data_IF_290516882658
#
_entry.id   IF_290516882658
#
_cell.length_a   1.000
_cell.length_b   1.000
_cell.length_c   1.000
_cell.angle_alpha   90.00
_cell.angle_beta   90.00
_cell.angle_gamma   90.00
#
_symmetry.space_group_name_H-M   'P 1'
#
loop_
_entity.id
_entity.type
_entity.pdbx_description
1 polymer ?
#
# COMPACT_ATOMS: atom_id res chain seq x y z
N UNK A 1 -3.17 -1.58 31.05
CA UNK A 1 -3.33 -1.37 29.16
C UNK A 1 -3.09 -3.07 28.09
N UNK A 2 -3.09 -4.37 29.23
CA UNK A 2 -3.14 -5.53 28.33
C UNK A 2 -5.08 -5.89 28.50
N UNK A 3 -5.68 -5.05 28.68
CA UNK A 3 -7.07 -5.34 28.60
C UNK A 3 -7.62 -4.48 28.27
N UNK A 4 -7.65 -3.58 27.75
CA UNK A 4 -7.87 -2.86 26.52
C UNK A 4 -7.28 -3.36 25.29
N UNK A 5 -6.28 -2.97 24.99
CA UNK A 5 -5.74 -4.45 23.65
C UNK A 5 -6.91 -5.31 23.57
N UNK A 6 -6.89 -6.56 24.47
CA UNK A 6 -7.98 -7.51 24.41
C UNK A 6 -9.23 -7.21 23.62
N UNK A 7 -9.43 -5.94 24.42
CA UNK A 7 -10.86 -5.38 23.41
C UNK A 7 -11.20 -4.88 22.27
N UNK A 8 -9.99 -4.38 22.23
CA UNK A 8 -10.15 -3.72 20.14
C UNK A 8 -10.01 -4.74 19.53
N UNK A 9 -9.13 -6.30 19.86
CA UNK A 9 -8.86 -7.19 19.37
C UNK A 9 -10.38 -7.89 18.75
N UNK A 10 -10.89 -8.28 19.87
CA UNK A 10 -12.47 -8.36 19.89
C UNK A 10 -13.18 -7.94 19.12
N UNK A 11 -13.14 -6.64 19.47
CA UNK A 11 -14.21 -5.59 18.11
C UNK A 11 -14.03 -5.95 17.03
N UNK A 12 -12.62 -6.19 16.51
CA UNK A 12 -12.11 -6.26 15.01
C UNK A 12 -12.22 -7.77 14.58
N UNK A 13 -12.58 -8.51 15.48
CA UNK A 13 -12.86 -10.17 15.07
C UNK A 13 -14.32 -9.82 14.87
N UNK A 14 -15.65 -9.58 15.22
CA UNK A 14 -16.64 -9.42 15.66
C UNK A 14 -17.13 -8.88 13.96
N UNK A 15 -16.72 -7.37 13.56
CA UNK A 15 -16.71 -6.66 12.25
C UNK A 15 -16.83 -7.89 11.34
N UNK A 16 -15.67 -8.47 10.93
CA UNK A 16 -15.26 -9.22 9.95
C UNK A 16 -16.44 -10.38 9.80
N UNK A 17 -17.09 -10.95 11.06
CA UNK A 17 -18.09 -11.95 10.88
C UNK A 17 -19.32 -11.57 10.43
N UNK A 18 -19.79 -10.73 10.11
CA UNK A 18 -21.22 -9.46 9.57
C UNK A 18 -20.94 -9.50 8.04
N UNK A 19 -19.64 -9.10 7.70
CA UNK A 19 -19.15 -8.75 6.14
C UNK A 19 -19.81 -10.55 5.38
N UNK A 20 -19.57 -11.42 5.71
CA UNK A 20 -19.98 -12.71 4.95
C UNK A 20 -21.14 -13.22 4.67
N UNK A 21 -22.04 -12.49 4.66
CA UNK A 21 -23.52 -13.21 4.62
C UNK A 21 -24.56 -12.16 3.63
N UNK A 22 -23.84 -11.93 2.71
CA UNK A 22 -24.96 -11.90 1.37
C UNK A 22 -24.93 -12.70 0.34
N UNK A 23 -25.45 -13.73 -0.48
CA UNK A 23 -25.53 -14.35 -1.10
C UNK A 23 -25.87 -13.44 -2.36
N UNK A 24 -25.60 -13.00 -3.36
CA UNK A 24 -26.16 -12.33 -4.36
C UNK A 24 -26.98 -13.26 -5.66
N UNK A 25 -27.96 -13.04 -5.18
CA UNK A 25 -29.17 -13.58 -6.15
C UNK A 25 -29.00 -12.97 -7.56
N UNK A 26 -28.20 -13.92 -8.77
CA UNK A 26 -28.09 -13.55 -10.14
C UNK A 26 -30.21 -13.36 -10.27
N UNK A 27 -30.13 -12.54 -10.92
CA UNK A 27 -31.87 -11.79 -10.88
C UNK A 27 -31.05 -11.90 -13.02
N UNK A 28 -31.91 -12.64 -13.65
CA UNK A 28 -31.85 -12.98 -15.04
C UNK A 28 -33.61 -12.76 -15.54
N UNK A 29 -33.55 -11.42 -15.40
CA UNK A 29 -34.69 -10.79 -16.30
C UNK A 29 -34.36 -9.16 -16.32
N UNK A 30 -34.31 -8.77 -17.24
CA UNK A 30 -34.30 -7.26 -17.69
C UNK A 30 -34.12 -7.42 -19.43
N UNK A 31 -35.25 -7.54 -19.57
CA UNK A 31 -36.24 -7.41 -21.31
C UNK A 31 -36.90 -5.86 -21.03
N UNK A 32 -36.23 -4.92 -21.18
CA UNK A 32 -37.31 -4.39 -22.12
C UNK A 32 -37.59 -2.90 -20.99
N UNK A 33 -36.41 -1.98 -20.68
CA UNK A 33 -37.23 -0.86 -20.69
C UNK A 33 -36.39 0.08 -21.66
N UNK A 34 -37.48 0.76 -21.98
CA UNK A 34 -37.48 2.12 -22.63
C UNK A 34 -36.72 3.06 -22.48
N UNK A 35 -35.50 3.71 -22.32
CA UNK A 35 -34.82 4.82 -21.98
C UNK A 35 -35.47 6.52 -22.22
N UNK A 36 -36.62 6.56 -22.03
CA UNK A 36 -37.56 7.72 -22.63
C UNK A 36 -37.53 8.47 -21.20
N UNK A 37 -36.43 9.80 -21.05
CA UNK A 37 -37.11 10.79 -20.25
C UNK A 37 -36.78 10.75 -18.84
N UNK A 38 -35.72 10.28 -18.41
CA UNK A 38 -35.37 10.79 -17.01
C UNK A 38 -34.64 12.16 -17.32
N UNK A 39 -35.49 13.23 -16.85
CA UNK A 39 -34.73 14.81 -16.42
C UNK A 39 -34.23 14.12 -14.73
N UNK A 40 -32.49 14.30 -15.73
CA UNK A 40 -31.21 14.72 -14.20
C UNK A 40 -32.22 15.76 -13.83
N UNK A 41 -32.42 15.89 -12.26
CA UNK A 41 -32.53 16.89 -11.56
C UNK A 41 -30.87 17.51 -10.99
N UNK A 42 -30.64 18.33 -11.43
CA UNK A 42 -28.93 19.20 -11.62
C UNK A 42 -28.73 18.92 -9.31
N UNK A 43 -29.48 18.80 -8.64
CA UNK A 43 -28.85 18.56 -7.81
C UNK A 43 -28.28 16.92 -7.01
N UNK A 44 -28.13 15.97 -8.21
CA UNK A 44 -27.56 14.30 -7.66
C UNK A 44 -26.23 15.22 -7.23
N UNK A 45 -26.16 14.66 -6.03
CA UNK A 45 -24.68 14.51 -6.05
C UNK A 45 -24.14 13.51 -6.44
N UNK A 46 -22.72 14.22 -7.44
CA UNK A 46 -21.74 13.57 -8.15
C UNK A 46 -21.59 12.26 -7.15
N UNK A 47 -21.26 10.74 -7.50
CA UNK A 47 -21.08 9.83 -7.01
C UNK A 47 -19.36 10.14 -7.37
N UNK A 48 -18.71 10.62 -5.94
CA UNK A 48 -17.50 11.02 -6.14
C UNK A 48 -17.02 9.77 -6.40
N UNK A 49 -16.31 8.98 -7.99
CA UNK A 49 -15.50 8.18 -7.94
C UNK A 49 -14.39 8.24 -7.58
N UNK A 50 -14.03 7.40 -7.07
CA UNK A 50 -12.15 7.22 -6.44
C UNK A 50 -11.45 7.54 -7.45
N UNK A 51 -10.45 8.08 -7.78
CA UNK A 51 -9.57 8.31 -9.16
C UNK A 51 -8.03 7.73 -8.20
N UNK A 52 -7.53 7.37 -9.39
CA UNK A 52 -5.62 7.78 -8.79
C UNK A 52 -5.18 8.72 -8.18
N UNK A 53 -4.30 8.87 -7.68
CA UNK A 53 -3.93 9.87 -6.38
C UNK A 53 -2.92 10.53 -7.13
N UNK A 54 -2.29 9.77 -8.21
CA UNK A 54 -1.45 10.52 -9.51
C UNK A 54 -1.88 10.81 -11.14
N UNK A 55 -3.23 10.77 -10.54
CA UNK A 55 -3.97 11.57 -12.04
C UNK A 55 -5.56 11.30 -12.25
N UNK A 56 -6.19 12.40 -12.63
CA UNK A 56 -7.59 12.61 -12.37
C UNK A 56 -8.43 12.13 -13.35
N UNK A 57 -7.81 11.03 -14.72
CA UNK A 57 -8.26 10.87 -15.65
C UNK A 57 -8.28 9.25 -15.86
N UNK A 58 -7.62 8.63 -14.83
CA UNK A 58 -7.68 7.18 -14.60
C UNK A 58 -7.96 6.44 -13.34
N UNK A 59 -8.34 5.50 -13.03
CA UNK A 59 -9.03 4.48 -11.98
C UNK A 59 -8.02 4.45 -10.96
N UNK A 60 -8.33 4.65 -9.73
CA UNK A 60 -7.25 4.44 -8.53
C UNK A 60 -7.20 3.02 -8.38
N UNK A 61 -7.52 1.69 -8.99
CA UNK A 61 -6.81 0.25 -9.28
C UNK A 61 -6.20 0.34 -9.83
N UNK A 62 -5.18 1.48 -10.66
CA UNK A 62 -4.10 1.28 -11.13
C UNK A 62 -3.16 2.12 -10.19
N UNK A 63 -3.14 2.29 -9.45
CA UNK A 63 -2.28 3.15 -8.15
C UNK A 63 -1.35 1.44 -6.95
N UNK A 64 -0.71 1.34 -7.23
CA UNK A 64 0.49 0.03 -6.53
C UNK A 64 0.34 0.78 -5.12
N UNK A 65 1.79 0.84 -4.47
CA UNK A 65 2.60 1.16 -3.85
C UNK A 65 3.42 2.67 -3.91
N UNK A 66 3.44 3.13 -3.21
CA UNK A 66 4.34 4.94 -3.24
C UNK A 66 3.35 5.51 -4.16
N UNK A 67 4.40 5.82 -5.81
CA UNK A 67 3.88 5.91 -6.97
C UNK A 67 3.46 5.09 -7.86
N UNK A 68 3.87 4.20 -7.72
CA UNK A 68 3.91 2.59 -8.65
C UNK A 68 2.40 2.39 -9.37
N UNK A 69 2.31 1.87 -10.66
CA UNK A 69 1.25 1.87 -11.55
C UNK A 69 1.36 0.01 -11.54
N UNK A 70 0.05 -0.20 -11.34
CA UNK A 70 0.03 -1.68 -11.42
C UNK A 70 -1.68 -1.80 -12.87
N UNK A 71 -1.53 -3.00 -13.53
CA UNK A 71 -3.02 -2.99 -14.40
C UNK A 71 -3.80 -2.73 -13.79
N UNK A 72 -4.90 -1.57 -14.65
CA UNK A 72 -6.34 -1.01 -13.91
C UNK A 72 -7.15 -2.51 -13.33
N UNK A 73 -7.18 -3.61 -14.14
CA UNK A 73 -7.97 -4.56 -13.42
C UNK A 73 -7.71 -5.39 -12.35
N UNK A 74 -6.23 -4.47 -11.79
CA UNK A 74 -5.88 -5.48 -10.55
C UNK A 74 -7.22 -5.49 -9.07
N UNK A 75 -7.31 -6.36 -8.97
CA UNK A 75 -8.18 -6.37 -7.65
C UNK A 75 -8.06 -5.74 -6.49
N UNK A 76 -8.86 -4.68 -6.32
CA UNK A 76 -8.70 -4.25 -5.07
C UNK A 76 -9.40 -4.26 -3.82
N UNK A 77 -9.25 -5.03 -2.96
CA UNK A 77 -9.84 -4.80 -1.64
C UNK A 77 -9.55 -4.32 -0.38
N UNK A 78 -10.55 -3.61 -0.24
CA UNK A 78 -11.01 -2.18 -0.04
C UNK A 78 -12.01 -1.82 1.03
N UNK A 79 -12.44 -0.95 1.91
CA UNK A 79 -13.52 -0.52 2.59
C UNK A 79 -13.39 1.10 2.23
N UNK A 80 -14.81 1.74 1.76
CA UNK A 80 -14.59 2.84 1.42
C UNK A 80 -15.45 3.75 2.31
N UNK A 81 -14.96 4.88 2.58
CA UNK A 81 -15.72 5.88 3.13
C UNK A 81 -15.70 7.13 2.56
N UNK A 82 -17.49 7.33 2.20
CA UNK A 82 -17.58 8.55 1.10
C UNK A 82 -18.25 9.54 2.25
N UNK A 83 -17.27 10.76 2.35
CA UNK A 83 -17.34 11.76 3.33
C UNK A 83 -17.95 12.72 2.20
N UNK A 84 -18.54 14.03 2.43
CA UNK A 84 -19.10 14.97 1.46
C UNK A 84 -17.76 15.64 1.12
N UNK A 85 -16.89 15.95 1.09
CA UNK A 85 -15.42 16.51 0.75
C UNK A 85 -14.52 15.68 0.47
N UNK A 86 -13.96 14.53 1.35
CA UNK A 86 -13.25 13.73 1.19
C UNK A 86 -13.63 12.04 1.18
N UNK A 87 -12.95 11.63 0.23
CA UNK A 87 -12.98 9.92 -0.10
C UNK A 87 -11.80 9.33 0.71
N UNK A 88 -12.22 8.08 1.38
CA UNK A 88 -11.17 7.61 2.62
C UNK A 88 -11.40 6.17 1.78
N UNK A 89 -10.31 5.58 1.57
CA UNK A 89 -9.99 4.20 1.36
C UNK A 89 -9.55 3.15 2.76
N UNK A 90 -9.74 2.16 3.32
CA UNK A 90 -8.80 1.42 4.31
C UNK A 90 -8.72 0.01 3.64
N UNK A 91 -7.62 -0.32 3.79
CA UNK A 91 -7.23 -1.63 3.56
C UNK A 91 -6.10 -2.17 4.58
N UNK A 92 -6.18 -3.46 4.22
CA UNK A 92 -4.92 -4.18 5.35
C UNK A 92 -4.87 -5.56 5.19
N UNK A 93 -4.15 -6.21 5.69
CA UNK A 93 -3.71 -7.74 5.95
C UNK A 93 -3.39 -8.19 7.29
N UNK A 94 -4.03 -9.31 7.80
CA UNK A 94 -3.06 -9.55 8.67
C UNK A 94 -3.28 -11.50 8.96
N UNK A 95 -2.16 -11.73 9.10
CA UNK A 95 -1.90 -13.13 9.04
C UNK A 95 -1.67 -13.73 10.50
N UNK A 96 -2.39 -15.16 11.09
CA UNK A 96 -1.38 -15.86 11.68
C UNK A 96 -0.60 -16.93 11.16
N UNK A 97 0.54 -16.84 11.43
CA UNK A 97 1.44 -17.63 11.23
C UNK A 97 2.24 -18.68 11.50
N UNK A 98 2.57 -19.99 11.35
CA UNK A 98 3.35 -20.91 12.19
C UNK A 98 4.42 -20.61 10.87
N UNK A 99 5.75 -20.70 10.57
CA UNK A 99 7.28 -20.61 9.99
C UNK A 99 7.82 -21.56 10.26
N UNK A 100 8.27 -22.57 9.72
CA UNK A 100 9.21 -23.62 10.31
C UNK A 100 9.76 -23.77 8.89
N UNK A 101 10.88 -23.18 9.21
CA UNK A 101 12.28 -23.55 8.14
C UNK A 101 13.58 -24.89 8.56
N UNK A 102 13.54 -25.15 7.39
CA UNK A 102 14.63 -26.55 7.51
C UNK A 102 14.00 -27.75 8.17
N UNK A 103 13.04 -28.23 8.11
CA UNK A 103 11.88 -29.09 8.67
C UNK A 103 12.62 -30.70 8.79
N UNK A 104 14.13 -31.06 7.85
CA UNK A 104 14.72 -31.85 8.03
C UNK A 104 15.83 -32.30 8.34
N UNK A 105 16.52 -30.92 8.49
CA UNK A 105 17.76 -30.74 9.09
C UNK A 105 17.78 -29.93 10.58
N UNK A 106 18.21 -30.69 11.94
CA UNK A 106 18.07 -29.68 12.95
C UNK A 106 19.51 -29.03 13.29
N UNK A 107 19.72 -28.33 11.86
CA UNK A 107 21.58 -27.82 11.55
C UNK A 107 21.57 -26.60 12.29
N UNK A 108 22.47 -25.83 12.29
CA UNK A 108 22.00 -24.07 12.34
C UNK A 108 21.34 -23.17 11.62
N UNK A 109 20.85 -23.65 10.33
CA UNK A 109 20.01 -22.69 9.56
C UNK A 109 18.46 -22.43 9.82
N UNK A 110 18.10 -21.74 9.62
CA UNK A 110 16.58 -21.60 9.78
C UNK A 110 15.59 -21.51 11.16
N UNK A 111 14.88 -21.86 11.32
CA UNK A 111 13.77 -21.51 12.75
C UNK A 111 12.32 -21.92 12.98
N UNK A 112 11.96 -21.54 13.04
CA UNK A 112 10.52 -21.62 13.77
C UNK A 112 9.91 -20.31 14.82
N UNK A 113 9.07 -20.00 13.79
CA UNK A 113 8.14 -18.99 14.61
C UNK A 113 7.14 -18.87 14.55
N UNK A 114 6.05 -18.57 15.72
CA UNK A 114 4.91 -18.29 16.11
C UNK A 114 4.53 -16.70 15.88
N UNK A 115 3.54 -16.08 15.00
CA UNK A 115 3.52 -14.61 14.61
C UNK A 115 2.17 -14.21 13.92
N UNK A 116 2.49 -12.74 13.91
CA UNK A 116 1.28 -12.35 13.04
C UNK A 116 1.66 -11.28 12.13
N UNK A 117 2.02 -11.50 11.22
CA UNK A 117 2.25 -10.03 10.17
C UNK A 117 0.96 -9.68 10.33
N UNK A 118 1.40 -8.46 10.18
CA UNK A 118 0.22 -7.09 9.77
C UNK A 118 0.48 -6.16 9.25
N UNK A 119 -0.42 -5.38 8.13
CA UNK A 119 -0.14 -4.06 7.74
C UNK A 119 -1.86 -3.33 7.99
N UNK A 120 -1.98 -2.03 8.07
CA UNK A 120 -3.44 -1.56 7.43
C UNK A 120 -2.95 -0.29 7.22
N UNK A 121 -3.28 0.20 6.27
CA UNK A 121 -3.32 2.07 5.14
C UNK A 121 -4.87 2.17 5.15
N UNK A 122 -4.78 3.60 5.04
CA UNK A 122 -5.54 4.53 4.97
C UNK A 122 -5.24 5.61 3.90
N UNK A 123 -6.04 5.65 3.01
CA UNK A 123 -5.69 6.68 1.75
C UNK A 123 -6.88 7.35 1.33
N UNK A 124 -6.83 8.95 2.11
CA UNK A 124 -7.83 9.81 1.44
C UNK A 124 -7.45 10.52 0.45
N UNK A 125 -8.26 11.38 -0.19
CA UNK A 125 -8.15 12.23 -1.00
C UNK A 125 -9.56 13.62 -1.14
N UNK A 126 -9.05 14.35 -1.43
CA UNK A 126 -10.48 15.75 -2.04
C UNK A 126 -9.61 15.98 -3.11
N UNK A 127 -11.27 16.57 -3.93
CA UNK A 127 -10.91 17.22 -5.09
C UNK A 127 -10.22 19.10 -4.34
N UNK A 128 -9.42 19.57 -5.28
CA UNK A 128 -8.81 21.01 -5.06
C UNK A 128 -9.38 21.61 -6.59
N UNK A 129 -10.33 23.12 -6.38
CA UNK A 129 -10.72 23.32 -7.31
C UNK A 129 -11.18 22.28 -8.51
N UNK A 130 -10.94 22.50 -10.05
CA UNK A 130 -11.64 21.80 -10.78
C UNK A 130 -10.57 21.07 -11.49
N UNK A 131 -9.37 21.27 -11.50
CA UNK A 131 -8.15 20.31 -11.67
C UNK A 131 -7.42 19.49 -11.30
N UNK A 132 -7.31 20.04 -9.80
CA UNK A 132 -6.46 19.50 -8.43
C UNK A 132 -7.35 18.36 -7.70
N UNK A 133 -5.94 17.29 -7.05
CA UNK A 133 -6.71 16.43 -6.27
C UNK A 133 -5.42 16.58 -5.32
N UNK A 134 -6.14 16.68 -4.04
CA UNK A 134 -4.73 16.79 -2.79
C UNK A 134 -5.26 15.21 -2.25
N UNK A 135 -4.11 14.57 -1.60
CA UNK A 135 -4.15 13.02 -0.79
C UNK A 135 -3.38 12.99 0.30
N UNK A 136 -3.91 11.94 1.28
CA UNK A 136 -2.79 11.88 2.19
C UNK A 136 -3.05 10.34 2.57
N UNK A 137 -1.78 9.46 2.53
CA UNK A 137 -1.82 8.35 2.92
C UNK A 137 -0.88 8.19 4.52
N UNK A 138 -1.47 7.51 4.89
CA UNK A 138 -1.05 6.44 6.67
C UNK A 138 -1.18 5.10 6.24
N UNK A 139 -0.20 4.44 6.58
CA UNK A 139 0.29 2.63 6.59
C UNK A 139 1.20 2.60 8.16
N UNK A 140 0.47 1.60 8.68
CA UNK A 140 0.74 1.24 9.74
C UNK A 140 1.42 -0.68 9.92
N UNK A 141 2.04 -0.92 10.83
CA UNK A 141 2.03 -2.13 10.56
C UNK A 141 2.48 -2.40 12.34
N UNK A 142 1.66 -3.47 12.71
CA UNK A 142 1.78 -3.59 14.23
C UNK A 142 3.15 -4.96 14.44
N UNK A 143 4.13 -4.80 13.41
CA UNK A 143 5.10 -6.33 13.27
C UNK A 143 5.72 -5.97 14.61
N UNK A 144 6.60 -4.97 14.96
CA UNK A 144 7.31 -4.64 16.06
C UNK A 144 6.87 -5.25 17.62
N UNK A 145 5.20 -5.57 17.64
CA UNK A 145 4.93 -6.34 18.12
C UNK A 145 4.57 -7.79 18.09
N UNK A 146 4.09 -7.88 17.49
CA UNK A 146 3.26 -8.86 16.54
C UNK A 146 4.18 -10.17 15.82
N UNK A 147 5.11 -9.26 15.30
CA UNK A 147 6.76 -10.34 14.87
C UNK A 147 7.56 -10.19 15.50
N UNK A 148 7.81 -8.72 16.37
CA UNK A 148 8.65 -8.39 17.23
C UNK A 148 10.48 -8.56 16.64
N UNK A 149 10.91 -7.50 17.21
CA UNK A 149 12.27 -6.74 16.72
C UNK A 149 13.44 -7.55 16.14
N UNK A 150 13.57 -8.86 16.50
CA UNK A 150 14.59 -9.92 15.93
C UNK A 150 14.10 -10.73 14.69
N UNK A 151 12.57 -10.09 14.30
CA UNK A 151 12.09 -10.97 13.01
C UNK A 151 12.01 -12.00 12.52
N UNK A 152 11.97 -12.59 11.86
CA UNK A 152 11.23 -14.06 11.97
C UNK A 152 12.25 -15.03 10.64
N UNK A 153 12.04 -16.65 10.61
CA UNK A 153 12.79 -17.19 10.09
C UNK A 153 12.59 -16.98 8.50
N UNK A 154 13.39 -16.81 7.58
CA UNK A 154 13.41 -16.42 6.36
C UNK A 154 14.74 -17.06 5.63
N UNK A 155 14.40 -18.84 5.31
CA UNK A 155 15.78 -19.13 4.67
C UNK A 155 16.43 -17.90 3.53
N UNK A 156 17.66 -18.02 3.60
CA UNK A 156 18.58 -17.40 2.38
C UNK A 156 18.17 -15.67 2.34
N UNK A 157 17.66 -15.40 3.38
CA UNK A 157 17.61 -13.98 3.64
C UNK A 157 18.53 -13.34 4.71
N UNK A 158 18.61 -12.30 3.99
CA UNK A 158 20.20 -11.45 4.67
C UNK A 158 20.38 -9.55 4.15
N UNK A 159 21.24 -9.25 5.14
CA UNK A 159 21.20 -7.68 4.76
C UNK A 159 21.13 -6.62 5.95
N UNK A 160 20.55 -7.32 7.15
CA UNK A 160 20.40 -6.57 8.01
C UNK A 160 20.76 -6.47 9.24
N UNK A 161 21.30 -5.87 10.30
CA UNK A 161 21.47 -5.97 11.75
C UNK A 161 20.49 -5.67 12.52
N UNK A 162 20.73 -6.32 13.88
CA UNK A 162 19.65 -6.51 14.78
C UNK A 162 20.93 -6.63 16.48
N UNK A 163 20.66 -5.78 17.48
CA UNK A 163 22.02 -6.06 18.36
C UNK A 163 23.00 -5.99 18.17
N UNK A 164 23.92 -5.37 16.93
CA UNK A 164 25.02 -5.61 16.15
C UNK A 164 25.34 -7.01 15.80
N UNK A 165 24.47 -7.81 15.66
CA UNK A 165 24.33 -9.09 15.13
C UNK A 165 23.58 -8.96 13.53
N UNK A 166 24.55 -9.61 12.63
CA UNK A 166 23.66 -9.61 11.35
C UNK A 166 22.69 -10.87 11.37
N UNK A 167 21.35 -10.49 10.68
CA UNK A 167 20.80 -11.55 10.36
C UNK A 167 20.75 -12.07 9.17
N UNK A 168 20.55 -13.65 9.15
CA UNK A 168 20.94 -14.24 8.35
C UNK A 168 19.92 -15.31 9.00
N UNK A 169 19.57 -16.10 7.31
CA UNK A 169 17.93 -16.57 7.17
C UNK A 169 16.92 -15.87 8.02
N UNK A 170 17.09 -15.01 8.60
CA UNK A 170 16.08 -14.28 9.34
C UNK A 170 15.05 -12.77 8.39
N UNK A 171 14.31 -12.41 8.22
CA UNK A 171 13.82 -11.04 7.58
C UNK A 171 13.19 -10.44 9.19
N UNK A 172 14.05 -9.07 8.84
CA UNK A 172 12.92 -8.03 9.84
C UNK A 172 11.81 -7.61 9.89
N UNK A 173 10.90 -7.09 11.09
CA UNK A 173 9.77 -6.73 10.95
C UNK A 173 9.73 -5.19 10.17
N UNK A 174 8.45 -4.77 9.77
CA UNK A 174 8.44 -3.87 9.46
C UNK A 174 8.11 -2.35 10.77
N UNK A 175 8.65 -1.56 9.98
CA UNK A 175 8.71 0.06 11.48
C UNK A 175 7.11 0.02 11.72
N UNK A 176 6.71 0.48 12.38
CA UNK A 176 4.90 0.70 12.89
C UNK A 176 4.61 1.65 11.96
N UNK A 177 5.23 2.70 11.75
CA UNK A 177 5.31 4.29 10.33
C UNK A 177 5.15 3.56 9.15
N UNK A 178 4.74 2.85 8.35
CA UNK A 178 5.36 2.48 7.27
C UNK A 178 5.55 3.10 6.29
N UNK A 179 4.05 3.93 5.90
CA UNK A 179 4.15 5.46 5.32
C UNK A 179 3.04 6.51 5.85
N UNK A 180 3.46 7.80 5.82
CA UNK A 180 3.31 9.02 6.36
C UNK A 180 3.41 9.56 5.02
N UNK A 181 2.25 10.13 3.61
CA UNK A 181 2.37 10.74 2.74
C UNK A 181 1.82 11.91 2.20
N UNK A 182 1.91 12.55 1.69
CA UNK A 182 1.07 13.92 1.02
C UNK A 182 1.36 13.81 -0.50
N UNK A 183 0.41 13.77 -0.88
CA UNK A 183 0.13 14.42 -2.72
C UNK A 183 -0.68 15.49 -3.26
N UNK A 184 0.32 15.78 -4.22
CA UNK A 184 -0.81 16.85 -4.86
C UNK A 184 -0.52 16.72 -6.49
N UNK A 185 -2.04 16.43 -6.93
CA UNK A 185 -2.03 15.92 -8.65
C UNK A 185 -2.47 17.41 -8.83
N UNK A 186 -1.98 17.89 -10.49
CA UNK A 186 -2.74 18.90 -11.01
C UNK A 186 -2.92 18.46 -12.16
N UNK A 187 -4.11 18.27 -13.10
CA UNK A 187 -4.50 17.76 -14.35
C UNK A 187 -3.84 19.61 -15.19
N UNK A 188 -3.25 19.23 -15.97
CA UNK A 188 -2.65 20.43 -16.53
C UNK A 188 -3.09 20.46 -18.38
N UNK A 189 -3.75 19.78 -18.85
CA UNK A 189 -4.39 19.18 -20.17
C UNK A 189 -5.00 18.31 -19.97
N UNK A 190 -5.92 17.95 -21.43
CA UNK A 190 -6.47 16.65 -21.58
C UNK A 190 -5.81 15.40 -21.63
N UNK A 191 -5.94 14.30 -20.91
CA UNK A 191 -4.80 13.08 -20.44
C UNK A 191 -3.45 13.51 -20.01
N UNK A 192 -3.44 14.46 -19.60
CA UNK A 192 -1.89 14.95 -18.68
C UNK A 192 -2.17 15.84 -17.13
N UNK A 193 -1.45 15.14 -16.27
CA UNK A 193 -1.06 15.45 -14.84
C UNK A 193 0.36 15.68 -14.49
N UNK A 194 0.69 16.61 -13.97
CA UNK A 194 1.45 16.68 -12.60
C UNK A 194 1.29 16.28 -11.50
N UNK A 195 1.89 15.37 -10.72
CA UNK A 195 2.01 15.30 -9.28
C UNK A 195 2.98 15.38 -9.04
N UNK A 196 3.20 15.83 -7.36
CA UNK A 196 4.03 15.73 -6.30
C UNK A 196 4.01 14.90 -4.88
N UNK A 197 4.89 14.35 -4.76
CA UNK A 197 4.71 13.58 -3.73
C UNK A 197 5.49 13.63 -2.52
N UNK A 198 5.45 13.89 -1.19
CA UNK A 198 6.66 13.29 -0.38
C UNK A 198 5.92 12.67 1.28
N UNK A 199 6.86 12.04 1.52
CA UNK A 199 6.46 10.91 2.11
C UNK A 199 7.85 10.75 3.95
N UNK A 200 7.43 10.83 5.15
CA UNK A 200 8.01 10.13 5.97
C UNK A 200 7.41 9.76 7.00
N UNK A 201 7.38 8.31 6.71
CA UNK A 201 8.00 7.61 5.83
C UNK A 201 7.22 7.79 4.14
N UNK A 202 8.12 7.32 3.46
CA UNK A 202 7.07 7.16 2.16
C UNK A 202 8.25 6.26 1.46
N UNK A 203 7.61 6.07 -0.16
CA UNK A 203 8.26 5.30 -1.18
C UNK A 203 8.87 5.72 -2.73
N UNK A 204 10.31 6.01 -2.98
CA UNK A 204 10.74 6.61 -4.44
C UNK A 204 10.39 6.33 -5.56
N UNK A 205 10.23 6.23 -6.57
CA UNK A 205 10.05 5.96 -7.43
C UNK A 205 10.80 5.39 -8.33
N UNK A 206 11.29 3.73 -7.71
CA UNK A 206 12.26 2.94 -8.12
C UNK A 206 11.98 1.79 -7.68
N UNK A 207 12.02 0.57 -8.71
CA UNK A 207 11.69 -0.79 -8.54
C UNK A 207 10.19 -0.81 -8.92
N UNK A 208 9.47 -2.54 -8.41
CA UNK A 208 8.16 -2.66 -9.28
C UNK A 208 7.85 -2.25 -7.17
N UNK A 209 6.17 -2.11 -7.19
CA UNK A 209 5.49 -2.00 -6.40
C UNK A 209 6.00 -3.01 -5.30
N UNK A 210 5.83 -2.55 -3.85
CA UNK A 210 6.01 -3.28 -2.75
C UNK A 210 5.11 -4.81 -3.06
N UNK A 211 5.96 -6.31 -2.51
CA UNK A 211 5.28 -7.18 -2.90
C UNK A 211 4.04 -7.27 -2.06
N UNK A 212 3.54 -6.71 -1.15
CA UNK A 212 2.43 -6.80 -0.21
C UNK A 212 1.08 -6.14 -1.27
N UNK A 213 1.28 -5.02 -1.93
CA UNK A 213 0.30 -4.69 -3.50
C UNK A 213 0.90 -5.01 -4.57
N UNK A 214 1.38 -5.96 -4.76
CA UNK A 214 1.48 -7.44 -5.92
C UNK A 214 0.51 -8.35 -5.41
N UNK A 215 -0.24 -8.29 -6.50
CA UNK A 215 -1.07 -9.70 -6.94
C UNK A 215 -0.28 -10.87 -6.72
N UNK A 216 0.68 -10.94 -7.34
CA UNK A 216 1.18 -12.86 -7.02
C UNK A 216 2.11 -12.60 -6.10
N UNK A 217 2.00 -11.78 -4.77
CA UNK A 217 2.56 -11.86 -3.22
C UNK A 217 1.47 -11.47 -1.90
N UNK A 218 0.69 -10.82 -2.32
CA UNK A 218 -0.34 -10.14 -1.61
C UNK A 218 -1.03 -11.05 -0.66
N UNK A 219 -1.19 -12.28 -0.92
CA UNK A 219 -1.67 -13.26 0.12
C UNK A 219 -0.56 -14.28 0.84
N UNK A 220 0.49 -14.15 0.71
CA UNK A 220 1.99 -14.25 1.51
C UNK A 220 2.16 -13.25 2.77
N UNK A 221 2.34 -14.32 3.66
CA UNK A 221 2.73 -13.19 5.02
C UNK A 221 4.60 -13.13 5.05
N UNK A 222 5.24 -13.59 4.30
CA UNK A 222 6.22 -13.46 3.88
C UNK A 222 7.41 -13.08 3.01
N UNK A 223 8.12 -12.15 3.04
CA UNK A 223 8.47 -11.21 2.15
C UNK A 223 9.31 -12.45 1.09
N UNK A 224 8.88 -12.23 -0.27
CA UNK A 224 10.29 -12.67 -1.80
C UNK A 224 11.35 -12.59 -1.15
N UNK A 225 12.06 -13.88 -1.39
CA UNK A 225 13.94 -13.53 -1.21
C UNK A 225 14.45 -12.23 -2.06
N UNK A 226 14.23 -11.54 -2.97
CA UNK A 226 13.97 -10.75 -4.13
C UNK A 226 13.66 -9.31 -3.38
N UNK A 227 12.84 -9.19 -2.20
CA UNK A 227 12.86 -7.99 -1.53
C UNK A 227 13.85 -7.15 -1.27
N UNK A 228 15.02 -7.43 -0.80
CA UNK A 228 16.03 -6.30 -0.48
C UNK A 228 16.77 -5.84 -1.79
N UNK A 229 16.30 -6.33 -2.56
CA UNK A 229 16.83 -6.00 -3.88
C UNK A 229 15.76 -5.12 -5.15
N UNK A 230 14.18 -6.01 -5.03
CA UNK A 230 13.82 -5.20 -5.84
C UNK A 230 12.34 -4.03 -4.71
N UNK A 231 12.79 -4.14 -4.31
CA UNK A 231 11.64 -2.83 -3.43
C UNK A 231 11.70 -2.74 -2.19
N UNK A 232 13.28 -2.76 -1.46
CA UNK A 232 13.95 -2.83 -0.32
C UNK A 232 13.13 -1.03 -0.07
N UNK A 233 13.29 -0.16 -0.88
CA UNK A 233 13.06 1.28 -0.18
C UNK A 233 11.89 1.71 -0.24
N UNK A 234 10.68 0.27 0.08
CA UNK A 234 9.22 0.85 0.00
C UNK A 234 9.07 1.54 1.67
N UNK A 235 9.83 1.50 2.58
CA UNK A 235 9.90 2.02 3.75
C UNK A 235 11.21 3.32 3.44
N UNK A 236 11.14 4.51 3.34
CA UNK A 236 12.19 5.46 2.97
C UNK A 236 11.71 6.78 3.92
N UNK A 237 12.71 6.80 4.76
CA UNK A 237 12.47 8.22 6.23
C UNK A 237 13.05 9.00 5.12
N UNK A 238 12.03 10.09 4.19
CA UNK A 238 12.17 10.97 3.20
C UNK A 238 12.38 10.38 1.89
N UNK A 239 11.53 10.85 1.20
CA UNK A 239 11.31 11.03 0.16
C UNK A 239 10.52 11.61 -1.05
N UNK A 240 10.91 12.70 -1.78
CA UNK A 240 10.15 13.43 -2.61
C UNK A 240 9.97 13.03 -4.06
N UNK A 241 8.51 13.14 -4.95
CA UNK A 241 8.48 12.40 -6.33
C UNK A 241 8.03 13.70 -7.10
N UNK A 242 8.78 13.48 -8.39
CA UNK A 242 7.89 14.62 -9.43
C UNK A 242 7.39 13.48 -10.39
N UNK A 243 6.34 13.48 -10.44
CA UNK A 243 5.79 12.98 -11.59
C UNK A 243 4.98 13.30 -12.78
N UNK A 244 5.35 13.17 -14.18
CA UNK A 244 4.49 13.65 -15.28
C UNK A 244 3.79 12.53 -16.20
N UNK A 245 2.80 12.79 -16.06
CA UNK A 245 1.16 11.18 -16.79
C UNK A 245 1.27 12.42 -18.29
N UNK A 246 1.51 11.43 -19.26
CA UNK A 246 0.73 11.46 -20.78
C UNK A 246 -0.65 10.21 -20.89
N UNK A 247 -0.99 10.16 -20.61
CA UNK A 247 -2.03 9.00 -21.28
C UNK A 247 -2.00 7.90 -20.45
N UNK A 248 -1.11 7.07 -21.16
CA UNK A 248 -0.75 5.32 -20.51
C UNK A 248 1.30 5.51 -20.37
N UNK A 249 1.88 6.79 -20.33
CA UNK A 249 2.77 6.61 -19.73
C UNK A 249 2.91 7.60 -18.61
N UNK A 250 3.77 7.07 -17.23
CA UNK A 250 4.20 8.32 -16.56
C UNK A 250 5.78 8.18 -16.18
N UNK A 251 6.29 9.37 -16.20
CA UNK A 251 7.56 9.80 -16.02
C UNK A 251 7.52 10.40 -14.66
N UNK A 252 8.67 9.25 -13.99
CA UNK A 252 8.87 9.97 -12.23
C UNK A 252 10.00 10.37 -12.17
N UNK A 253 10.59 11.20 -11.03
CA UNK A 253 11.76 11.61 -10.21
C UNK A 253 11.98 11.69 -9.00
N UNK A 254 12.50 10.82 -8.27
CA UNK A 254 12.53 10.95 -7.00
C UNK A 254 13.77 11.43 -6.28
N UNK A 255 14.23 12.29 -5.23
CA UNK A 255 15.20 12.39 -4.17
C UNK A 255 14.10 11.54 -2.82
N UNK A 256 15.36 10.74 -2.20
CA UNK A 256 15.15 10.07 -1.22
C UNK A 256 16.53 9.82 -0.52
N UNK A 257 16.39 9.31 0.34
CA UNK A 257 17.38 8.32 1.62
C UNK A 257 17.78 7.27 1.47
N UNK A 258 18.74 7.07 0.85
CA UNK A 258 19.32 6.06 0.13
C UNK A 258 19.42 4.60 0.89
N UNK A 259 19.24 4.43 2.07
CA UNK A 259 19.45 3.57 3.42
C UNK A 259 18.08 2.78 3.84
N UNK A 260 17.87 1.34 4.23
CA UNK A 260 16.64 1.16 5.07
C UNK A 260 16.82 2.09 6.25
N UNK A 261 15.83 1.97 6.72
CA UNK A 261 15.33 2.27 8.03
C UNK A 261 16.43 1.30 9.13
N UNK A 262 16.90 1.67 10.82
CA UNK A 262 17.19 1.27 11.28
C UNK A 262 16.66 -0.26 12.06
N UNK A 263 17.56 -0.55 13.33
CA UNK A 263 16.79 -1.49 13.81
C UNK A 263 15.65 -0.85 14.60
N UNK A 264 15.48 0.12 14.84
CA UNK A 264 14.43 0.87 15.54
C UNK A 264 12.85 0.97 15.34
N UNK A 265 12.05 0.01 15.30
CA UNK A 265 11.39 0.26 14.14
C UNK A 265 9.93 0.96 14.68
N UNK A 266 10.09 2.16 16.18
CA UNK A 266 9.17 2.98 16.73
C UNK A 266 9.70 4.26 16.40
N UNK A 267 10.34 4.32 15.81
CA UNK A 267 11.00 5.76 15.09
C UNK A 267 10.72 6.13 14.29
N UNK A 268 11.55 7.89 13.98
CA UNK A 268 11.67 8.22 12.35
C UNK A 268 13.22 8.43 12.45
N UNK A 269 13.70 7.96 11.17
CA UNK A 269 14.97 7.96 10.99
C UNK A 269 15.15 9.27 10.40
N UNK A 270 16.45 9.53 10.54
CA UNK A 270 16.93 11.16 10.03
C UNK A 270 16.76 11.05 8.33
N UNK A 271 16.28 12.19 7.84
CA UNK A 271 16.02 12.57 6.52
C UNK A 271 17.38 13.12 5.89
N UNK A 272 18.09 12.15 4.63
CA UNK A 272 18.96 12.56 4.17
C UNK A 272 19.06 13.19 2.80
N UNK A 273 18.00 12.85 1.62
CA UNK A 273 17.94 12.72 0.41
C UNK A 273 19.36 12.99 -0.12
N UNK A 274 19.96 11.47 -0.20
CA UNK A 274 21.03 11.49 -0.93
C UNK A 274 21.43 10.56 -2.07
N UNK A 275 19.66 10.12 -2.05
CA UNK A 275 19.60 9.17 -3.55
C UNK A 275 18.64 9.57 -4.26
N UNK A 276 18.72 9.39 -5.71
CA UNK A 276 17.90 9.56 -6.81
C UNK A 276 17.59 8.40 -7.58
N UNK A 277 16.18 8.40 -7.95
CA UNK A 277 15.86 7.62 -9.13
C UNK A 277 15.02 7.88 -9.98
N UNK A 278 14.70 7.62 -10.98
CA UNK A 278 14.25 7.64 -12.54
C UNK A 278 13.50 6.63 -12.90
N UNK A 279 11.50 6.72 -13.17
CA UNK A 279 11.02 5.71 -13.37
C UNK A 279 10.34 5.87 -14.20
N UNK A 280 10.30 5.27 -15.75
CA UNK A 280 9.58 5.10 -16.87
C UNK A 280 7.88 4.08 -16.46
N UNK A 281 6.71 4.46 -16.46
CA UNK A 281 5.63 3.39 -16.34
C UNK A 281 4.96 3.69 -17.73
N UNK A 282 4.80 2.26 -18.32
CA UNK A 282 3.96 2.43 -19.47
C UNK A 282 2.69 1.39 -19.00
N UNK A 283 1.49 1.46 -19.10
CA UNK A 283 0.31 0.43 -19.37
C UNK A 283 -0.77 0.53 -20.50
N UNK A 284 -0.33 0.35 -21.56
CA UNK A 284 -0.71 0.11 -22.73
C UNK A 284 -2.17 -0.29 -22.93
N UNK A 285 -2.57 -1.25 -21.62
CA UNK A 285 -3.94 -2.08 -21.94
C UNK A 285 -4.49 -1.84 -20.15
N UNK A 286 -5.83 -2.21 -20.16
CA UNK A 286 -6.46 -2.58 -18.84
C UNK A 286 -5.87 -3.38 -18.07
N UNK A 287 -5.52 -4.79 -18.84
CA UNK A 287 -5.08 -5.97 -18.51
C UNK A 287 -3.47 -5.96 -17.70
#
# INVERSE_FOLDING_TARGET
MRKIILSIITILFLSQAFAQKTPMKKDTSMKGMDMGDMKMDSGSMMSMKMNSQYSLDIPMSRDGSGTSWVPDETPMYAYMIHGKKWMTMIHGSFFLRYNKQDLFNSGSRGGKKFDAPNWLMAMTQRPVGKNGLFSINTMFSFDPFLVGPGGYPLLFQTGESYKGKKLVDIQHPHDLFAELSVNYTQRIAKNADVSLSFGYPGEPALGPPVFMHRLSAMNDPDAPLSHHYSDATHITFGTSTLGFRYKDIKLEGSIFTGREPDQYRYNFDAMRFDSYSLRLSYNPSKE
#
